data_IF_850344519840
#
_entry.id   IF_850344519840
#
_cell.length_a   1.000
_cell.length_b   1.000
_cell.length_c   1.000
_cell.angle_alpha   90.00
_cell.angle_beta   90.00
_cell.angle_gamma   90.00
#
_symmetry.space_group_name_H-M   'P 1'
#
loop_
_entity.id
_entity.type
_entity.pdbx_description
1 polymer ?
#
# COMPACT_ATOMS: atom_id res chain seq x y z
N UNK A 1 4.40 -3.36 27.26
CA UNK A 1 4.65 -3.38 25.86
C UNK A 1 4.80 -4.23 25.00
N UNK A 2 4.23 -3.63 23.95
CA UNK A 2 4.09 -5.08 23.00
C UNK A 2 5.77 -4.36 22.06
N UNK A 3 6.14 -5.34 21.71
CA UNK A 3 7.29 -5.25 21.01
C UNK A 3 6.83 -4.87 19.50
N UNK A 4 7.64 -3.47 19.04
CA UNK A 4 7.68 -3.65 17.65
C UNK A 4 8.81 -3.31 16.53
N UNK A 5 8.53 -3.68 15.12
CA UNK A 5 9.85 -4.24 14.54
C UNK A 5 9.49 -3.22 13.11
N UNK A 6 10.52 -2.21 13.00
CA UNK A 6 10.37 -1.70 11.98
C UNK A 6 11.13 -2.34 10.50
N UNK A 7 10.03 -1.73 9.20
CA UNK A 7 10.66 -2.29 8.28
C UNK A 7 10.17 -1.43 7.11
N UNK A 8 10.84 -1.78 5.97
CA UNK A 8 10.62 -0.64 4.52
C UNK A 8 9.43 -1.72 3.55
N UNK A 9 8.52 -1.21 3.07
CA UNK A 9 7.89 -1.43 2.24
C UNK A 9 8.53 -0.64 0.40
N UNK A 10 8.60 -1.24 -0.13
CA UNK A 10 9.26 -0.79 -1.79
C UNK A 10 7.74 -0.48 -2.10
N UNK A 11 7.46 0.72 -2.60
CA UNK A 11 6.34 1.28 -3.58
C UNK A 11 6.79 1.39 -4.81
N UNK A 12 6.05 0.99 -5.73
CA UNK A 12 6.46 1.26 -7.34
C UNK A 12 7.51 -0.50 -7.67
N UNK A 13 8.31 -0.16 -8.76
CA UNK A 13 9.13 -0.94 -9.31
C UNK A 13 10.41 -1.44 -8.95
N UNK A 14 10.56 -1.98 -7.99
CA UNK A 14 12.45 -1.89 -6.98
C UNK A 14 13.30 -2.72 -8.63
N UNK A 15 12.34 -3.40 -9.59
CA UNK A 15 13.47 -3.49 -10.26
C UNK A 15 13.97 -2.44 -11.48
N UNK A 16 15.06 -2.10 -11.69
CA UNK A 16 16.39 -1.24 -11.91
C UNK A 16 15.94 -1.38 -13.42
N UNK A 17 15.01 -1.94 -14.45
CA UNK A 17 15.00 -2.30 -15.89
C UNK A 17 13.64 -1.79 -16.73
N UNK A 18 12.62 -1.12 -15.38
CA UNK A 18 11.51 -0.36 -16.13
C UNK A 18 11.37 1.13 -15.09
N UNK A 19 10.66 2.37 -15.67
CA UNK A 19 10.36 3.63 -15.37
C UNK A 19 11.34 4.14 -14.24
N UNK A 20 11.89 2.92 -12.87
CA UNK A 20 12.71 3.59 -12.18
C UNK A 20 12.21 3.95 -10.72
N UNK A 21 10.92 4.74 -10.56
CA UNK A 21 10.09 5.24 -9.83
C UNK A 21 9.63 4.26 -8.71
N UNK A 22 10.40 4.29 -7.70
CA UNK A 22 10.56 3.51 -6.18
C UNK A 22 10.46 4.75 -4.93
N UNK A 23 9.72 4.16 -3.99
CA UNK A 23 9.94 5.26 -2.87
C UNK A 23 9.98 3.98 -1.65
N UNK A 24 10.83 3.89 -0.80
CA UNK A 24 10.92 3.18 0.22
C UNK A 24 10.19 3.75 1.30
N UNK A 25 8.91 3.50 2.14
CA UNK A 25 8.27 3.73 3.20
C UNK A 25 8.48 3.01 4.12
N UNK A 26 8.75 3.83 5.04
CA UNK A 26 8.95 2.81 6.61
C UNK A 26 8.05 2.75 7.38
N UNK A 27 7.99 1.79 7.81
CA UNK A 27 6.91 1.56 8.96
C UNK A 27 7.01 0.72 10.33
N UNK A 28 6.27 0.71 11.55
CA UNK A 28 6.36 0.26 12.23
C UNK A 28 5.31 -0.60 12.83
N UNK A 29 5.23 -1.79 13.26
CA UNK A 29 4.74 -2.87 13.42
C UNK A 29 4.85 -4.00 14.43
N UNK A 30 3.99 -4.24 15.03
CA UNK A 30 3.90 -5.00 15.98
C UNK A 30 3.97 -7.10 15.95
N UNK A 31 4.38 -6.86 14.33
CA UNK A 31 4.52 -8.04 13.50
C UNK A 31 5.80 -8.60 13.00
N UNK A 32 5.78 -9.74 12.99
CA UNK A 32 7.89 -9.73 12.35
C UNK A 32 7.22 -9.41 10.61
N UNK A 33 8.75 -9.02 9.78
CA UNK A 33 8.25 -9.11 8.08
C UNK A 33 8.07 -10.61 7.97
N UNK A 34 8.36 -12.03 8.29
CA UNK A 34 7.69 -12.63 8.16
C UNK A 34 6.14 -13.34 8.19
N UNK A 35 5.73 -12.64 9.32
CA UNK A 35 4.36 -12.95 9.57
C UNK A 35 3.52 -11.93 8.98
N UNK A 36 3.86 -11.12 8.57
CA UNK A 36 3.05 -9.67 7.55
C UNK A 36 3.30 -10.33 5.92
N UNK A 37 4.28 -10.93 5.75
CA UNK A 37 4.47 -12.22 3.97
C UNK A 37 2.90 -13.19 4.04
N UNK A 38 3.47 -13.91 5.40
CA UNK A 38 2.36 -14.92 5.25
C UNK A 38 0.47 -14.36 5.23
N UNK A 39 0.46 -13.34 5.76
CA UNK A 39 -0.68 -12.83 6.05
C UNK A 39 -1.20 -12.20 5.03
N UNK A 40 0.01 -12.05 4.30
CA UNK A 40 -0.71 -11.13 2.59
C UNK A 40 -0.91 -12.25 2.08
N UNK A 41 -0.09 -13.14 2.14
CA UNK A 41 -0.20 -14.56 0.72
C UNK A 41 -1.52 -14.95 1.44
N UNK A 42 -1.99 -14.93 2.64
CA UNK A 42 -3.06 -15.65 2.99
C UNK A 42 -4.29 -14.75 2.87
N UNK A 43 -4.66 -13.51 3.11
CA UNK A 43 -5.35 -12.32 2.35
C UNK A 43 -5.81 -12.24 1.36
N UNK A 44 -4.49 -12.65 0.02
CA UNK A 44 -4.57 -12.60 -1.45
C UNK A 44 -5.43 -14.25 -1.44
N UNK A 45 -5.14 -15.41 -0.92
CA UNK A 45 -6.08 -16.38 -1.32
C UNK A 45 -7.17 -16.47 -0.79
N UNK A 46 -7.61 -15.81 0.33
CA UNK A 46 -9.09 -15.53 1.14
C UNK A 46 -9.88 -14.76 0.49
N UNK A 47 -9.52 -13.32 -0.10
CA UNK A 47 -10.10 -12.84 -0.95
C UNK A 47 -10.07 -12.73 -2.44
N UNK A 48 -9.09 -13.62 -3.12
CA UNK A 48 -9.20 -13.72 -4.55
C UNK A 48 -8.63 -12.41 -5.27
N UNK A 49 -8.30 -11.04 -4.19
CA UNK A 49 -7.61 -9.98 -4.53
C UNK A 49 -5.88 -9.83 -4.43
N UNK A 50 -5.47 -8.85 -4.70
CA UNK A 50 -3.78 -8.79 -4.66
C UNK A 50 -3.26 -7.35 -4.99
N UNK A 51 -2.01 -7.13 -4.23
CA UNK A 51 -1.03 -5.46 -4.68
C UNK A 51 0.02 -6.32 -5.69
N UNK A 52 -0.22 -7.12 -6.04
CA UNK A 52 1.47 -7.87 -6.89
C UNK A 52 0.76 -7.90 -8.98
N UNK A 53 1.98 -7.78 -9.10
CA UNK A 53 1.60 -7.57 -10.63
C UNK A 53 1.41 -8.97 -11.66
N UNK A 54 2.77 -9.30 -11.49
CA UNK A 54 3.04 -11.14 -12.52
C UNK A 54 2.46 -12.00 -11.91
N UNK A 55 3.20 -11.92 -10.67
CA UNK A 55 2.84 -13.60 -9.90
C UNK A 55 1.28 -13.73 -9.51
N UNK A 56 0.66 -14.95 -9.38
CA UNK A 56 -0.60 -15.65 -8.89
C UNK A 56 -0.68 -16.34 -7.57
N UNK A 57 -0.57 -15.45 -6.60
CA UNK A 57 -0.57 -15.57 -4.99
C UNK A 57 -2.31 -15.92 -4.59
N UNK A 58 -2.95 -15.61 -5.37
CA UNK A 58 -4.65 -15.55 -5.27
C UNK A 58 -5.42 -17.37 -5.49
N UNK A 59 -4.49 -17.88 -6.61
CA UNK A 59 -4.61 -18.73 -6.60
C UNK A 59 -5.75 -19.10 -7.46
N UNK A 60 -6.32 -18.17 -8.08
CA UNK A 60 -7.33 -18.35 -8.98
C UNK A 60 -7.31 -18.13 -10.73
N UNK A 61 -6.14 -18.06 -11.02
CA UNK A 61 -5.68 -17.85 -12.20
C UNK A 61 -6.58 -17.40 -13.10
N UNK A 62 -6.56 -16.10 -12.56
CA UNK A 62 -7.32 -15.32 -13.31
C UNK A 62 -6.48 -14.59 -14.97
N UNK A 63 -7.83 -14.30 -16.17
CA UNK A 63 -6.54 -14.28 -17.23
C UNK A 63 -6.29 -12.58 -16.80
N UNK A 64 -5.69 -11.98 -18.24
CA UNK A 64 -5.03 -11.05 -17.98
C UNK A 64 -5.89 -9.57 -17.96
N UNK A 65 -7.34 -9.93 -18.11
CA UNK A 65 -8.19 -9.01 -18.29
C UNK A 65 -8.95 -8.92 -16.98
N UNK A 66 -8.90 -10.27 -16.42
CA UNK A 66 -9.68 -9.86 -14.87
C UNK A 66 -9.25 -9.93 -13.53
N UNK A 67 -7.11 -9.87 -14.13
CA UNK A 67 -6.21 -9.44 -13.20
C UNK A 67 -6.46 -7.68 -13.11
N UNK A 68 -7.18 -7.08 -13.74
CA UNK A 68 -7.22 -5.41 -13.38
C UNK A 68 -8.43 -5.17 -12.56
N UNK A 69 -9.04 -6.23 -12.44
CA UNK A 69 -10.29 -5.86 -11.39
C UNK A 69 -10.04 -6.38 -9.94
N UNK A 70 -8.96 -6.99 -10.19
CA UNK A 70 -8.65 -8.05 -8.62
C UNK A 70 -7.02 -7.93 -8.53
N UNK A 71 -6.39 -6.49 -9.07
CA UNK A 71 -4.96 -6.40 -8.65
C UNK A 71 -4.88 -5.07 -8.76
N UNK A 72 -4.80 -4.47 -7.26
CA UNK A 72 -4.69 -3.06 -6.48
C UNK A 72 -3.32 -1.90 -7.56
N UNK A 73 -3.61 -1.11 -8.16
CA UNK A 73 -2.41 -0.22 -8.69
C UNK A 73 -1.00 -1.06 -8.53
N UNK A 74 -1.40 -2.13 -9.91
CA UNK A 74 -0.24 -3.25 -9.96
C UNK A 74 0.64 -2.53 -11.52
N UNK A 75 0.00 -1.82 -11.82
CA UNK A 75 0.62 -1.10 -13.30
C UNK A 75 0.35 -0.05 -13.58
N UNK A 76 1.48 0.45 -14.61
CA UNK A 76 1.65 2.19 -14.81
C UNK A 76 0.49 2.80 -15.09
N UNK A 77 0.37 3.53 -14.43
CA UNK A 77 -0.76 4.72 -13.85
C UNK A 77 -2.22 3.92 -14.02
N UNK A 78 -1.76 2.76 -13.49
CA UNK A 78 -3.50 2.50 -12.79
C UNK A 78 -3.43 2.86 -11.23
N UNK A 79 -3.88 4.04 -11.01
CA UNK A 79 -3.70 4.94 -9.84
C UNK A 79 -5.64 4.69 -9.33
N UNK A 80 -6.17 4.27 -10.27
CA UNK A 80 -8.37 4.37 -9.84
C UNK A 80 -8.23 3.13 -9.67
N UNK A 81 -9.13 2.71 -9.15
CA UNK A 81 -9.95 1.65 -8.65
C UNK A 81 -11.02 1.05 -9.74
N UNK A 82 -11.40 0.16 -9.65
CA UNK A 82 -11.90 -0.83 -10.46
C UNK A 82 -13.70 -0.91 -10.06
N UNK A 83 -14.34 -1.12 -10.88
CA UNK A 83 -16.00 -1.46 -9.56
C UNK A 83 -15.46 -2.68 -9.01
N UNK A 84 -15.43 -3.98 -9.48
CA UNK A 84 -14.96 -4.97 -8.14
C UNK A 84 -14.21 -4.87 -6.91
N UNK A 85 -13.14 -3.69 -7.63
CA UNK A 85 -12.33 -3.31 -6.27
C UNK A 85 -12.97 -2.14 -5.26
N UNK A 86 -13.74 -1.61 -5.88
CA UNK A 86 -14.64 -0.44 -5.07
C UNK A 86 -15.49 -1.55 -3.94
N UNK A 87 -16.21 -2.34 -4.65
CA UNK A 87 -17.47 -2.97 -3.76
C UNK A 87 -16.75 -4.18 -2.82
N UNK A 88 -15.51 -4.59 -3.34
CA UNK A 88 -14.72 -5.22 -2.02
C UNK A 88 -14.24 -4.92 -1.20
N UNK A 89 -13.92 -3.45 -1.15
CA UNK A 89 -13.78 -2.69 0.12
C UNK A 89 -14.75 -2.04 0.86
N UNK A 90 -15.86 -1.59 0.28
CA UNK A 90 -16.93 -1.66 0.64
C UNK A 90 -17.81 -3.22 1.51
N UNK A 91 -17.86 -3.87 1.05
CA UNK A 91 -18.26 -5.32 1.48
C UNK A 91 -17.33 -5.64 2.71
N UNK A 92 -16.23 -5.28 2.61
CA UNK A 92 -14.97 -5.24 3.57
C UNK A 92 -14.98 -4.35 5.07
N UNK A 93 -15.93 -3.61 4.79
CA UNK A 93 -15.55 -2.56 5.91
C UNK A 93 -14.30 -1.31 5.86
N UNK A 94 -13.72 -1.56 4.77
CA UNK A 94 -12.77 -0.62 4.50
C UNK A 94 -12.53 0.46 5.37
N UNK A 95 -11.85 1.22 6.60
CA UNK A 95 -12.27 2.18 7.27
C UNK A 95 -11.64 3.72 6.77
N UNK A 96 -11.20 3.61 5.75
CA UNK A 96 -10.48 5.35 5.07
C UNK A 96 -10.94 5.57 3.51
N UNK A 97 -11.98 4.50 3.34
CA UNK A 97 -12.80 4.63 1.75
C UNK A 97 -12.93 6.07 1.54
N UNK A 98 -13.45 6.72 2.59
CA UNK A 98 -14.30 7.88 2.48
C UNK A 98 -12.75 8.94 2.31
N UNK A 99 -11.77 8.79 2.21
CA UNK A 99 -10.44 9.04 2.62
C UNK A 99 -10.07 9.36 0.97
N UNK A 100 -10.41 8.55 0.22
CA UNK A 100 -9.85 8.55 -1.28
C UNK A 100 -9.90 9.51 -2.16
N UNK A 101 -10.03 10.40 -3.03
CA UNK A 101 -10.15 11.49 -4.35
C UNK A 101 -11.43 10.84 -5.06
N UNK A 102 -12.40 12.05 -5.18
CA UNK A 102 -13.26 11.79 -6.30
C UNK A 102 -14.04 11.02 -5.78
N UNK A 103 -14.27 10.38 -4.48
CA UNK A 103 -14.81 9.85 -3.52
C UNK A 103 -16.17 10.65 -3.41
N UNK A 104 -17.69 10.15 -3.34
CA UNK A 104 -19.08 11.22 -3.60
C UNK A 104 -20.13 10.40 -3.61
N UNK A 105 -20.42 9.72 -1.87
CA UNK A 105 -21.40 8.77 -1.50
C UNK A 105 -22.63 9.29 -2.34
N UNK A 106 -23.54 10.27 -3.34
CA UNK A 106 -23.82 10.13 -3.76
C UNK A 106 -24.01 9.88 -5.09
N UNK A 107 -22.86 9.48 -5.66
CA UNK A 107 -22.45 8.78 -6.99
C UNK A 107 -22.68 7.31 -6.86
N UNK A 108 -23.00 6.32 -7.77
CA UNK A 108 -23.21 4.93 -8.06
C UNK A 108 -21.52 4.59 -8.52
N UNK A 109 -20.94 3.25 -8.05
CA UNK A 109 -19.96 2.83 -8.01
C UNK A 109 -19.30 2.80 -9.97
N UNK A 110 -20.50 2.63 -10.37
CA UNK A 110 -20.58 2.82 -11.95
C UNK A 110 -20.07 4.33 -12.77
N UNK A 111 -19.82 5.33 -11.68
CA UNK A 111 -19.51 6.35 -12.26
C UNK A 111 -18.47 6.91 -11.37
N UNK A 112 -17.59 6.66 -9.98
CA UNK A 112 -17.11 6.50 -9.35
C UNK A 112 -15.34 6.18 -10.32
N UNK A 113 -14.66 7.66 -10.66
CA UNK A 113 -13.03 7.34 -10.51
C UNK A 113 -12.73 7.44 -9.74
N UNK A 114 -12.54 6.16 -8.55
CA UNK A 114 -11.79 6.37 -7.23
C UNK A 114 -10.26 6.49 -7.40
N UNK A 115 -9.63 7.64 -6.99
CA UNK A 115 -8.31 7.51 -7.10
C UNK A 115 -6.98 7.02 -6.07
N UNK A 116 -6.27 6.29 -6.12
CA UNK A 116 -5.54 5.94 -4.79
C UNK A 116 -4.63 7.34 -4.74
N UNK A 117 -3.66 7.85 -3.78
CA UNK A 117 -2.33 8.38 -3.39
C UNK A 117 -1.64 7.52 -2.95
N UNK A 118 -0.48 7.86 -2.99
CA UNK A 118 0.26 6.99 -1.74
C UNK A 118 0.14 6.69 -0.34
N UNK A 119 -0.16 7.69 0.04
CA UNK A 119 -0.38 7.47 1.49
C UNK A 119 -1.80 7.13 1.84
N UNK A 120 -2.46 6.64 0.50
CA UNK A 120 -3.90 6.13 1.23
C UNK A 120 -3.19 4.42 0.66
N UNK A 121 -2.67 3.97 -0.21
CA UNK A 121 -2.45 2.94 -0.74
C UNK A 121 -1.29 2.06 0.65
N UNK A 122 -1.04 2.79 1.05
CA UNK A 122 0.55 2.27 2.43
C UNK A 122 -1.27 1.62 3.29
N UNK A 123 -1.92 2.39 3.79
CA UNK A 123 -3.00 2.11 4.69
C UNK A 123 -4.15 1.32 4.08
N UNK A 124 -4.44 0.79 2.91
CA UNK A 124 -4.86 -0.08 1.88
C UNK A 124 -4.29 -1.53 2.31
N UNK A 125 -2.75 -1.54 1.95
CA UNK A 125 -1.91 -2.35 1.81
C UNK A 125 -1.96 -2.99 3.68
N UNK A 126 -2.38 -2.04 3.92
CA UNK A 126 -1.88 -2.77 5.42
C UNK A 126 -3.13 -2.97 6.34
N UNK A 127 -4.04 -2.26 5.73
CA UNK A 127 -5.67 -2.77 6.54
C UNK A 127 -6.07 -4.74 5.78
N UNK A 128 -5.68 -4.78 4.27
CA UNK A 128 -5.21 -6.09 3.48
C UNK A 128 -4.75 -7.09 4.22
N UNK A 129 -3.76 -6.60 4.52
CA UNK A 129 -2.96 -7.69 5.62
C UNK A 129 -3.60 -7.82 6.69
N UNK A 130 -4.32 -6.67 7.33
CA UNK A 130 -4.65 -7.47 8.76
C UNK A 130 -6.17 -8.44 8.64
N UNK A 131 -6.95 -8.61 7.35
CA UNK A 131 -7.82 -9.18 7.42
C UNK A 131 -7.49 -10.66 7.58
N UNK A 132 -6.23 -11.39 7.13
CA UNK A 132 -5.56 -12.30 7.64
C UNK A 132 -4.43 -12.63 8.79
N UNK A 133 -4.56 -11.14 9.89
CA UNK A 133 -3.70 -10.85 10.53
C UNK A 133 -4.42 -10.38 11.87
N UNK A 134 -5.40 -10.75 12.47
CA UNK A 134 -6.13 -9.96 13.39
C UNK A 134 -5.79 -9.00 14.56
N UNK A 135 -4.34 -9.42 15.13
CA UNK A 135 -3.70 -8.29 16.12
C UNK A 135 -2.87 -7.92 14.99
N UNK A 136 -2.94 -7.62 14.07
CA UNK A 136 -1.71 -6.33 13.58
C UNK A 136 -2.08 -4.79 13.64
N UNK A 137 -1.16 -4.63 14.22
CA UNK A 137 -0.99 -2.89 14.72
C UNK A 137 0.34 -2.22 14.06
N UNK A 138 -0.08 -1.79 13.02
CA UNK A 138 0.77 -1.01 12.54
C UNK A 138 1.00 0.89 12.21
N UNK A 139 1.63 1.30 12.34
CA UNK A 139 2.05 3.05 12.17
C UNK A 139 3.21 3.14 10.79
N UNK A 140 2.71 4.40 9.97
CA UNK A 140 3.33 4.72 9.05
C UNK A 140 4.77 5.61 9.74
N UNK A 141 5.81 4.85 9.66
CA UNK A 141 6.84 6.37 10.34
C UNK A 141 7.21 7.13 9.17
N UNK A 142 5.89 8.10 9.01
CA UNK A 142 5.92 9.42 8.45
C UNK A 142 5.73 10.55 9.40
N UNK A 143 6.99 11.48 9.86
CA UNK A 143 7.65 12.36 10.33
C UNK A 143 7.99 12.16 11.46
N UNK A 144 9.27 13.00 12.00
CA UNK A 144 10.35 12.83 13.24
C UNK A 144 11.22 11.68 13.24
N UNK A 145 12.17 10.88 12.06
CA UNK A 145 13.49 11.04 12.69
C UNK A 145 13.39 12.58 12.46
N UNK A 146 14.42 13.05 14.01
CA UNK A 146 14.73 14.42 13.63
C UNK A 146 15.73 14.60 13.37
N UNK A 147 15.89 15.39 11.99
CA UNK A 147 17.01 15.70 10.78
C UNK A 147 18.32 16.61 11.96
N UNK A 148 19.23 16.18 12.05
CA UNK A 148 20.01 17.05 12.93
C UNK A 148 20.34 18.60 12.69
N UNK A 149 19.77 18.67 11.38
CA UNK A 149 20.23 19.98 11.12
C UNK A 149 19.12 20.70 10.16
N UNK A 150 17.98 20.41 10.74
CA UNK A 150 16.89 21.14 10.72
C UNK A 150 16.06 22.29 12.05
N UNK A 151 15.31 22.99 11.81
CA UNK A 151 14.82 23.92 12.59
C UNK A 151 15.86 24.88 13.23
N UNK A 152 16.10 25.12 14.19
CA UNK A 152 17.15 26.07 14.98
C UNK A 152 18.43 25.68 14.17
N UNK A 153 19.08 24.49 13.95
CA UNK A 153 20.19 24.02 13.64
C UNK A 153 20.19 24.11 12.01
N UNK A 154 19.31 25.21 10.94
CA UNK A 154 18.66 25.32 9.87
C UNK A 154 20.31 25.10 8.87
N UNK A 155 21.59 24.43 9.16
CA UNK A 155 22.81 24.50 8.23
C UNK A 155 23.63 23.10 7.74
N UNK A 156 23.97 23.72 6.55
CA UNK A 156 24.41 22.27 5.60
C UNK A 156 25.66 21.90 6.05
N UNK A 157 25.77 20.45 5.88
CA UNK A 157 26.82 20.04 6.41
C UNK A 157 27.27 18.89 4.70
N UNK A 158 28.86 18.96 4.82
CA UNK A 158 29.40 18.02 3.74
C UNK A 158 29.05 18.28 2.21
N UNK A 159 27.95 19.36 2.19
CA UNK A 159 28.04 19.44 0.90
C UNK A 159 28.89 19.47 -0.32
N UNK A 160 30.56 19.79 -0.13
CA UNK A 160 31.43 19.80 -0.56
C UNK A 160 31.91 18.79 -0.99
N UNK A 161 31.35 17.48 -0.71
CA UNK A 161 31.64 15.96 -0.68
C UNK A 161 31.79 15.39 -2.14
N UNK A 162 30.31 16.09 -2.61
CA UNK A 162 29.44 15.46 -4.11
C UNK A 162 29.85 16.94 -4.80
N UNK A 163 30.32 16.11 -6.36
CA UNK A 163 30.72 16.87 -7.65
C UNK A 163 29.43 16.83 -7.84
#
# INVERSE_FOLDING_TARGET
>A
MTKMYRMYIDLGDPSHDGHGISKKVLIEANQTVKTIREAYLKSCQETGFSFNHNNDFTGRNYSHKEKKKHCFCTEYQQDHLSKEQIIFLRENDFPYFDEFEDYDDEKEANELEVYVEEDNFISLLMWFIGMSCDDLVWNPCQNEIPTLNSGKLRVQFGYGLYD
#
